data_IF_067691713963
#
_entry.id   IF_067691713963
#
_cell.length_a   1.000
_cell.length_b   1.000
_cell.length_c   1.000
_cell.angle_alpha   90.00
_cell.angle_beta   90.00
_cell.angle_gamma   90.00
#
_symmetry.space_group_name_H-M   'P 1'
#
loop_
_entity.id
_entity.type
_entity.pdbx_description
1 polymer ?
#
# COMPACT_ATOMS: atom_id res chain seq x y z
N UNK A 1 -7.44 17.77 -20.49
CA UNK A 1 -8.14 16.99 -19.68
C UNK A 1 -9.67 17.58 -19.27
N UNK A 2 -10.78 17.19 -19.53
CA UNK A 2 -11.83 17.37 -19.43
C UNK A 2 -12.34 17.37 -18.00
N UNK A 3 -13.28 18.27 -17.55
CA UNK A 3 -13.52 18.73 -15.99
C UNK A 3 -14.33 17.45 -15.43
N UNK A 4 -14.64 16.61 -15.97
CA UNK A 4 -14.87 15.31 -15.27
C UNK A 4 -14.12 14.33 -15.00
N UNK A 5 -12.80 14.96 -15.59
CA UNK A 5 -11.48 13.86 -15.14
C UNK A 5 -11.16 13.95 -13.54
N UNK A 6 -11.39 15.52 -13.39
CA UNK A 6 -11.49 16.07 -11.94
C UNK A 6 -12.33 16.05 -10.93
N UNK A 7 -13.24 15.84 -11.29
CA UNK A 7 -14.30 15.31 -10.34
C UNK A 7 -14.63 14.26 -10.28
N UNK A 8 -14.20 13.19 -11.15
CA UNK A 8 -14.32 11.64 -10.87
C UNK A 8 -12.65 11.24 -10.06
N UNK A 9 -11.58 12.31 -10.73
CA UNK A 9 -10.18 11.84 -9.54
C UNK A 9 -10.18 12.96 -8.15
N UNK A 10 -11.36 13.56 -7.97
CA UNK A 10 -11.50 14.15 -6.27
C UNK A 10 -12.23 13.08 -5.61
N UNK A 11 -13.33 12.87 -6.39
CA UNK A 11 -14.24 11.63 -5.34
C UNK A 11 -13.43 10.43 -5.29
N UNK A 12 -12.71 9.97 -5.89
CA UNK A 12 -11.87 8.77 -5.90
C UNK A 12 -11.12 8.90 -4.98
N UNK A 13 -10.26 10.08 -5.06
CA UNK A 13 -9.09 10.70 -4.07
C UNK A 13 -10.10 10.39 -2.53
N UNK A 14 -11.17 10.99 -2.44
CA UNK A 14 -12.07 11.23 -0.90
C UNK A 14 -12.47 9.94 -0.02
N UNK A 15 -12.92 9.21 -1.24
CA UNK A 15 -13.40 8.21 -1.03
C UNK A 15 -11.95 6.76 -0.52
N UNK A 16 -10.82 6.85 -1.08
CA UNK A 16 -9.75 6.36 -0.51
C UNK A 16 -8.70 6.76 0.65
N UNK A 17 -8.71 7.98 1.02
CA UNK A 17 -9.20 8.79 1.77
C UNK A 17 -9.46 8.52 2.90
N UNK A 18 -10.92 8.19 2.99
CA UNK A 18 -11.81 8.40 4.14
C UNK A 18 -11.50 6.83 4.42
N UNK A 19 -11.29 5.82 3.49
CA UNK A 19 -11.06 4.24 4.03
C UNK A 19 -9.86 4.33 4.63
N UNK A 20 -8.72 5.26 4.38
CA UNK A 20 -7.38 5.04 4.86
C UNK A 20 -7.37 5.73 6.40
N UNK A 21 -8.47 7.08 6.45
CA UNK A 21 -8.80 7.18 7.78
C UNK A 21 -9.05 6.34 8.80
N UNK A 22 -10.20 5.38 8.26
CA UNK A 22 -10.63 4.17 8.87
C UNK A 22 -9.82 2.75 9.65
N UNK A 23 -9.06 2.43 8.25
CA UNK A 23 -8.28 0.72 8.26
C UNK A 23 -7.13 1.48 8.14
N UNK A 24 -6.22 2.69 8.34
CA UNK A 24 -4.73 3.02 8.29
C UNK A 24 -4.13 3.09 7.30
N UNK A 25 -4.55 2.00 5.84
CA UNK A 25 -3.79 1.58 5.15
C UNK A 25 -4.93 1.66 3.52
N UNK A 26 -4.09 1.37 2.66
CA UNK A 26 -5.18 0.60 1.41
C UNK A 26 -5.73 1.98 1.04
N UNK A 27 -5.45 3.18 0.65
CA UNK A 27 -5.86 4.12 -0.24
C UNK A 27 -5.31 3.89 -1.65
N UNK A 28 -4.32 3.65 -1.33
CA UNK A 28 -3.53 3.02 -2.86
C UNK A 28 -4.33 1.51 -3.41
N UNK A 29 -4.81 0.64 -3.02
CA UNK A 29 -5.82 -0.39 -3.68
C UNK A 29 -6.82 0.23 -4.47
N UNK A 30 -7.40 1.66 -4.21
CA UNK A 30 -8.54 2.06 -4.42
C UNK A 30 -8.33 3.13 -5.11
N UNK A 31 -7.44 4.16 -4.88
CA UNK A 31 -7.38 5.17 -6.22
C UNK A 31 -6.24 5.40 -7.05
N UNK A 32 -5.22 3.78 -6.94
CA UNK A 32 -4.38 3.98 -8.21
C UNK A 32 -4.95 3.01 -9.22
N UNK A 33 -5.70 1.95 -9.38
CA UNK A 33 -6.66 1.06 -10.14
C UNK A 33 -7.71 2.07 -11.21
N UNK A 34 -8.17 2.58 -10.05
CA UNK A 34 -9.21 4.19 -10.51
C UNK A 34 -8.88 5.21 -11.26
N UNK A 35 -7.69 5.43 -11.23
CA UNK A 35 -6.71 6.93 -11.41
C UNK A 35 -6.00 6.26 -12.74
N UNK A 36 -5.59 5.32 -12.55
CA UNK A 36 -5.00 4.83 -13.94
C UNK A 36 -5.79 4.66 -15.39
N UNK A 37 -7.22 4.34 -15.13
CA UNK A 37 -7.99 4.57 -16.08
C UNK A 37 -7.99 5.73 -16.94
N UNK A 38 -7.38 7.04 -16.29
CA UNK A 38 -7.55 8.62 -16.47
C UNK A 38 -6.20 8.93 -17.36
N UNK A 39 -5.41 8.59 -15.83
CA UNK A 39 -3.87 9.25 -15.72
C UNK A 39 -2.68 8.22 -16.04
N UNK A 40 -1.95 8.31 -16.38
CA UNK A 40 -0.49 7.48 -16.63
C UNK A 40 -0.05 6.87 -15.15
N UNK A 41 0.13 5.64 -14.80
CA UNK A 41 0.16 4.85 -14.23
C UNK A 41 1.82 5.50 -13.38
N UNK A 42 2.67 6.16 -13.93
CA UNK A 42 4.10 6.71 -13.50
C UNK A 42 3.50 8.07 -13.31
N UNK A 43 2.45 8.76 -13.16
CA UNK A 43 2.36 10.14 -12.70
C UNK A 43 1.53 9.45 -11.34
N UNK A 44 0.62 8.81 -11.24
CA UNK A 44 -0.37 8.44 -9.99
C UNK A 44 0.21 7.60 -9.17
N UNK A 45 0.89 7.05 -9.15
CA UNK A 45 1.89 6.04 -8.14
C UNK A 45 2.49 6.91 -7.38
N UNK A 46 3.54 8.02 -8.07
CA UNK A 46 4.43 8.48 -7.33
C UNK A 46 3.50 9.64 -6.19
N UNK A 47 2.21 10.17 -7.50
CA UNK A 47 1.31 11.09 -6.53
C UNK A 47 0.34 10.19 -5.45
N UNK A 48 0.19 9.22 -5.16
CA UNK A 48 -0.27 8.53 -4.17
C UNK A 48 0.84 8.44 -3.10
N UNK A 49 2.06 7.60 -3.43
CA UNK A 49 2.76 8.01 -2.33
C UNK A 49 3.47 9.10 -1.65
N UNK A 50 3.25 9.87 -2.35
CA UNK A 50 3.55 11.45 -1.51
C UNK A 50 2.44 11.83 -0.29
N UNK A 51 0.68 11.94 -1.38
CA UNK A 51 -0.08 12.14 -0.21
C UNK A 51 -0.70 10.76 0.77
N UNK A 52 0.69 9.32 0.62
CA UNK A 52 0.34 8.32 1.79
C UNK A 52 1.27 8.91 2.76
N UNK A 53 2.53 9.62 2.32
CA UNK A 53 3.65 10.11 3.62
C UNK A 53 3.02 11.04 3.67
N UNK A 54 2.14 12.09 3.70
CA UNK A 54 1.69 13.43 4.27
C UNK A 54 0.51 12.55 4.64
N UNK A 55 -0.72 12.28 5.14
CA UNK A 55 -1.71 11.45 5.53
C UNK A 55 -0.83 10.77 6.73
N UNK A 56 0.32 9.78 6.30
CA UNK A 56 0.50 9.34 7.83
C UNK A 56 1.38 10.15 8.77
N UNK A 57 2.14 11.01 8.21
CA UNK A 57 2.65 12.64 9.29
C UNK A 57 1.19 12.60 9.86
N UNK A 58 0.55 13.41 9.28
CA UNK A 58 -0.91 13.87 10.03
C UNK A 58 -1.45 12.71 11.03
N UNK A 59 -1.25 11.75 10.38
CA UNK A 59 -2.59 10.57 11.52
C UNK A 59 -1.50 10.42 12.64
N UNK A 60 -0.13 9.91 12.44
CA UNK A 60 0.43 9.82 13.48
C UNK A 60 1.26 11.06 14.48
N UNK A 61 0.50 12.03 13.54
CA UNK A 61 1.15 13.57 14.38
C UNK A 61 -0.16 13.92 15.53
N UNK A 62 -1.00 13.04 15.07
CA UNK A 62 -2.55 13.20 16.39
C UNK A 62 -2.60 11.92 17.39
N UNK A 63 -2.04 11.15 16.81
CA UNK A 63 -2.07 9.62 17.42
C UNK A 63 -1.10 9.92 18.31
N UNK A 64 -0.96 9.18 19.99
CA UNK A 64 0.25 8.81 20.50
C UNK A 64 0.60 7.44 20.21
N UNK A 65 1.16 7.53 18.79
CA UNK A 65 1.25 6.02 18.31
C UNK A 65 2.53 5.62 19.30
N UNK A 66 2.42 3.79 20.01
CA UNK A 66 3.57 3.30 20.18
C UNK A 66 4.02 3.18 19.53
N UNK A 67 4.95 3.08 18.27
CA UNK A 67 5.56 2.48 17.37
C UNK A 67 6.86 1.70 18.00
N UNK A 68 6.99 0.84 17.71
CA UNK A 68 7.69 -0.13 18.08
C UNK A 68 8.85 -0.26 16.81
N UNK A 69 9.64 0.41 17.12
CA UNK A 69 11.07 0.52 16.35
C UNK A 69 12.16 0.00 15.54
N UNK A 70 12.07 -1.47 16.50
CA UNK A 70 12.96 -2.63 16.69
C UNK A 70 12.29 -3.02 15.34
N UNK A 71 10.77 -3.39 14.94
CA UNK A 71 9.91 -3.90 13.80
C UNK A 71 10.53 -2.91 12.21
N UNK A 72 10.43 -1.78 12.57
CA UNK A 72 10.43 -0.74 11.40
C UNK A 72 11.60 -0.82 10.90
N UNK A 73 12.97 -0.74 12.04
CA UNK A 73 14.48 -0.99 11.52
C UNK A 73 14.73 -2.31 10.99
N UNK A 74 13.83 -3.86 10.89
CA UNK A 74 14.41 -4.61 10.38
C UNK A 74 13.69 -4.69 9.03
N UNK A 75 12.00 -3.91 8.99
CA UNK A 75 11.51 -3.78 7.62
C UNK A 75 12.50 -2.58 6.84
N UNK A 76 12.87 -1.96 6.96
CA UNK A 76 13.12 -1.14 6.41
C UNK A 76 14.18 -1.30 5.22
N UNK A 77 14.99 -2.03 5.47
CA UNK A 77 16.30 -1.78 4.56
C UNK A 77 15.94 -2.93 3.31
N UNK A 78 14.39 -4.15 3.74
CA UNK A 78 14.30 -5.09 3.02
C UNK A 78 13.36 -4.51 1.77
N UNK A 79 12.34 -3.42 2.52
CA UNK A 79 11.50 -2.31 2.46
C UNK A 79 12.16 -1.27 0.90
N UNK A 80 13.77 -0.84 1.35
CA UNK A 80 13.92 -0.43 0.11
C UNK A 80 14.32 -0.83 -0.90
N UNK A 81 15.03 -2.38 -0.76
CA UNK A 81 15.60 -3.02 -1.95
C UNK A 81 14.20 -2.97 -2.95
N UNK A 82 12.90 -3.57 -2.19
CA UNK A 82 12.03 -4.01 -2.81
C UNK A 82 11.40 -2.60 -3.35
N UNK A 83 11.40 -1.20 -3.01
CA UNK A 83 10.97 0.35 -3.86
C UNK A 83 12.46 0.37 -4.55
N UNK A 84 13.00 0.28 -4.63
CA UNK A 84 14.16 0.02 -5.33
C UNK A 84 13.54 -0.51 -6.78
N UNK A 85 13.90 -2.00 -6.71
CA UNK A 85 13.14 -3.12 -7.84
C UNK A 85 11.52 -2.58 -8.14
N UNK A 86 10.56 -2.23 -7.10
CA UNK A 86 9.35 -1.71 -7.88
C UNK A 86 9.54 -0.71 -8.74
N UNK A 87 10.19 0.45 -8.34
CA UNK A 87 10.38 2.08 -9.17
C UNK A 87 11.00 1.62 -10.56
N UNK A 88 12.23 0.86 -10.33
CA UNK A 88 13.34 0.61 -11.77
C UNK A 88 11.75 -0.21 -12.67
N UNK A 89 11.50 -1.30 -12.71
CA UNK A 89 10.03 -1.72 -13.28
C UNK A 89 8.90 -1.03 -13.58
N UNK A 90 8.40 -0.31 -12.65
CA UNK A 90 7.22 1.00 -13.18
C UNK A 90 7.69 1.83 -13.91
N UNK A 91 8.85 2.14 -14.42
CA UNK A 91 10.22 3.10 -15.27
C UNK A 91 10.08 2.30 -16.73
N UNK A 92 10.56 0.80 -16.33
CA UNK A 92 11.04 0.20 -17.75
C UNK A 92 10.17 -0.31 -17.93
N UNK A 93 9.05 -0.96 -17.35
CA UNK A 93 7.98 -1.58 -18.37
C UNK A 93 6.63 -1.15 -18.83
N UNK A 94 6.59 -1.52 -20.16
CA UNK A 94 5.53 -1.09 -20.98
C UNK A 94 4.10 -1.09 -19.99
N UNK A 95 3.04 -0.01 -20.74
CA UNK A 95 1.72 0.36 -19.83
C UNK A 95 1.16 -1.10 -19.69
N UNK A 96 0.77 -1.57 -20.56
CA UNK A 96 0.19 -2.95 -20.78
C UNK A 96 0.44 -3.76 -19.81
N UNK A 97 1.65 -4.37 -19.40
CA UNK A 97 2.01 -5.27 -18.74
C UNK A 97 1.92 -4.75 -16.65
N UNK A 98 2.32 -3.74 -17.08
CA UNK A 98 1.94 -2.76 -15.78
C UNK A 98 0.16 -2.67 -15.23
N UNK A 99 -0.46 -2.37 -16.19
CA UNK A 99 -1.93 -2.34 -16.05
C UNK A 99 -2.80 -4.28 -15.61
N UNK A 100 -1.59 -4.72 -16.38
CA UNK A 100 -1.93 -6.32 -16.13
C UNK A 100 -1.46 -6.69 -14.86
N UNK A 101 -0.65 -6.62 -14.12
CA UNK A 101 0.00 -6.96 -12.94
C UNK A 101 -0.62 -6.13 -11.81
N UNK A 102 -0.98 -4.90 -12.31
CA UNK A 102 -2.02 -4.60 -11.40
C UNK A 102 -3.34 -4.89 -10.58
N UNK A 103 -4.36 -5.24 -12.32
CA UNK A 103 -5.66 -5.84 -12.01
C UNK A 103 -5.24 -7.50 -11.46
N UNK A 104 -4.31 -8.22 -11.90
CA UNK A 104 -3.80 -9.04 -11.18
C UNK A 104 -3.53 -9.01 -9.73
N UNK A 105 -3.17 -8.41 -9.27
CA UNK A 105 -3.04 -7.92 -8.18
C UNK A 105 -3.85 -7.55 -7.02
N UNK A 106 -4.96 -6.64 -7.58
CA UNK A 106 -6.05 -6.43 -7.31
C UNK A 106 -7.28 -7.13 -6.33
N UNK A 107 -7.25 -8.32 -8.13
CA UNK A 107 -7.97 -9.81 -7.99
C UNK A 107 -7.69 -10.80 -6.56
N UNK A 108 -6.26 -10.59 -6.58
CA UNK A 108 -5.64 -11.54 -5.64
C UNK A 108 -5.98 -11.34 -4.24
N UNK A 109 -5.73 -9.97 -4.22
CA UNK A 109 -5.81 -9.28 -2.38
C UNK A 109 -7.64 -9.39 -2.29
N UNK A 110 -8.19 -9.02 -3.41
CA UNK A 110 -9.76 -8.87 -2.95
C UNK A 110 -10.17 -10.51 -2.70
N UNK A 111 -9.78 -11.13 -3.45
CA UNK A 111 -10.05 -12.78 -3.02
C UNK A 111 -9.48 -12.93 -1.71
N UNK A 112 -8.77 -12.94 -1.67
CA UNK A 112 -8.08 -13.09 -0.41
C UNK A 112 -9.01 -12.66 1.13
N UNK A 113 -9.65 -11.49 0.73
CA UNK A 113 -10.28 -10.48 1.57
C UNK A 113 -11.70 -11.25 1.69
N UNK A 114 -12.28 -11.72 0.23
CA UNK A 114 -13.43 -12.63 0.53
C UNK A 114 -13.50 -13.77 1.17
N UNK A 115 -12.07 -14.57 1.04
CA UNK A 115 -12.35 -16.14 1.72
C UNK A 115 -11.71 -15.94 3.18
N UNK A 116 -11.87 -14.68 3.68
CA UNK A 116 -11.95 -14.43 4.93
C UNK A 116 -10.10 -15.30 5.37
N UNK A 117 -9.08 -15.40 4.84
CA UNK A 117 -8.22 -16.36 4.99
C UNK A 117 -7.14 -15.70 5.54
N UNK A 118 -7.59 -15.89 7.22
CA UNK A 118 -7.03 -14.99 8.70
C UNK A 118 -5.90 -16.76 9.01
N UNK A 119 -5.14 -16.41 8.80
CA UNK A 119 -3.88 -17.54 9.55
C UNK A 119 -3.44 -17.27 10.38
N UNK A 120 -4.11 -17.71 11.43
CA UNK A 120 -3.86 -17.36 13.07
C UNK A 120 -2.31 -17.48 13.99
N UNK A 121 -1.40 -18.29 12.78
CA UNK A 121 0.19 -18.34 13.72
C UNK A 121 1.00 -17.36 13.35
N UNK A 122 1.42 -17.45 14.51
CA UNK A 122 2.43 -16.33 14.92
C UNK A 122 3.89 -17.01 13.88
N UNK A 123 3.94 -15.98 12.98
CA UNK A 123 4.71 -15.76 12.01
C UNK A 123 6.64 -15.72 12.73
N UNK A 124 7.55 -16.64 12.33
CA UNK A 124 8.94 -16.14 12.47
C UNK A 124 9.26 -14.99 11.78
N UNK A 125 10.47 -14.20 12.57
CA UNK A 125 10.71 -13.51 12.22
C UNK A 125 12.04 -13.31 10.86
N UNK A 126 12.17 -14.08 10.67
CA UNK A 126 12.28 -14.32 9.07
C UNK A 126 11.56 -14.18 8.35
N UNK A 127 9.94 -14.62 8.26
CA UNK A 127 9.47 -13.60 7.60
C UNK A 127 9.01 -12.07 7.25
N UNK A 128 9.95 -11.21 7.56
CA UNK A 128 9.89 -9.58 7.32
C UNK A 128 10.83 -9.60 6.46
N UNK A 129 11.35 -10.71 5.92
CA UNK A 129 12.16 -10.05 4.50
C UNK A 129 11.54 -10.62 3.17
N UNK A 130 10.46 -11.47 2.84
CA UNK A 130 9.77 -12.30 1.97
C UNK A 130 8.51 -10.75 2.06
N UNK A 131 8.21 -10.42 3.25
CA UNK A 131 6.87 -9.28 3.20
C UNK A 131 7.70 -7.85 2.98
N UNK A 132 8.85 -7.48 3.51
CA UNK A 132 9.37 -6.21 3.28
C UNK A 132 9.61 -6.08 1.73
N UNK A 133 10.42 -6.87 0.97
CA UNK A 133 10.38 -7.30 0.01
C UNK A 133 9.21 -7.17 -0.85
N UNK A 134 8.23 -8.09 -0.83
CA UNK A 134 6.99 -7.75 -1.66
C UNK A 134 6.01 -6.39 -1.41
N UNK A 135 6.10 -6.25 0.47
CA UNK A 135 5.73 -5.18 0.80
C UNK A 135 6.49 -3.50 -0.15
N UNK A 136 7.54 -3.99 0.11
CA UNK A 136 8.17 -2.51 -1.25
C UNK A 136 8.41 -2.47 -2.41
N UNK A 137 8.20 -3.80 -2.75
CA UNK A 137 7.94 -3.63 -4.33
C UNK A 137 6.40 -3.47 -4.67
N UNK A 138 5.50 -3.90 -4.08
CA UNK A 138 3.97 -3.86 -4.28
C UNK A 138 4.08 -2.92 -4.18
N UNK A 139 4.59 -1.77 -3.18
CA UNK A 139 4.15 -0.26 -2.84
C UNK A 139 5.25 0.30 -3.73
N UNK A 140 6.46 0.24 -4.32
CA UNK A 140 6.80 1.02 -5.18
C UNK A 140 5.91 0.87 -6.77
N UNK A 141 5.46 -0.32 -6.98
CA UNK A 141 4.88 -0.61 -8.32
C UNK A 141 3.30 0.14 -8.34
N UNK A 142 2.81 -0.36 -7.25
CA UNK A 142 1.57 -0.25 -6.92
C UNK A 142 0.67 0.80 -5.78
N UNK A 143 1.21 1.52 -5.15
CA UNK A 143 1.33 2.61 -3.83
C UNK A 143 0.56 1.79 -3.09
N UNK A 144 0.87 0.38 -2.62
CA UNK A 144 -0.23 -0.61 -2.02
C UNK A 144 0.63 -1.56 -1.29
N UNK A 145 1.85 -0.81 -0.70
CA UNK A 145 2.54 -1.71 -0.18
C UNK A 145 1.82 -2.26 1.89
N UNK A 146 1.01 -1.79 2.18
CA UNK A 146 0.01 -1.92 3.26
C UNK A 146 -0.45 -3.14 3.20
N UNK A 147 -0.95 -4.22 2.70
CA UNK A 147 -1.54 -5.30 3.17
C UNK A 147 -0.44 -6.52 3.06
N UNK A 148 0.54 -6.49 2.82
CA UNK A 148 1.97 -7.30 3.25
C UNK A 148 1.82 -6.94 4.47
N UNK A 149 2.21 -5.83 5.08
CA UNK A 149 2.58 -5.30 6.08
C UNK A 149 1.57 -5.52 6.82
N UNK A 150 0.18 -5.29 6.60
CA UNK A 150 -0.81 -5.69 7.89
C UNK A 150 -1.52 -6.62 8.17
N UNK A 151 -0.73 -7.80 7.24
CA UNK A 151 -0.79 -8.98 7.34
C UNK A 151 0.10 -9.51 8.52
N UNK A 152 1.35 -9.38 8.00
CA UNK A 152 2.64 -9.75 8.69
C UNK A 152 2.51 -9.05 10.33
N UNK A 153 1.85 -7.83 10.30
CA UNK A 153 2.06 -6.93 11.75
C UNK A 153 0.39 -7.11 12.32
N UNK A 154 -0.67 -7.82 11.78
CA UNK A 154 -1.63 -8.64 12.73
C UNK A 154 -1.18 -9.96 13.15
N UNK A 155 -0.90 -10.31 12.39
CA UNK A 155 -0.03 -11.79 13.26
C UNK A 155 1.00 -11.70 14.29
N UNK A 156 1.81 -10.43 14.18
CA UNK A 156 2.94 -10.53 15.55
C UNK A 156 2.30 -9.69 16.35
N UNK A 157 1.47 -8.47 16.22
CA UNK A 157 0.46 -7.85 17.16
C UNK A 157 -0.78 -8.21 17.87
N UNK A 158 -1.24 -8.35 18.64
CA UNK A 158 -2.15 -9.03 19.27
C UNK A 158 -3.37 -7.35 19.60
N UNK A 159 -2.31 -6.00 19.54
CA UNK A 159 -3.10 -4.71 20.11
C UNK A 159 -3.75 -4.22 18.31
N UNK A 160 -4.64 -3.98 17.67
CA UNK A 160 -5.24 -3.73 17.09
C UNK A 160 -5.00 -2.11 16.41
N UNK A 161 -4.51 -1.25 17.73
CA UNK A 161 -4.22 0.02 17.77
C UNK A 161 -3.11 0.27 17.65
N UNK A 162 -1.83 -0.67 17.56
CA UNK A 162 -0.82 -0.26 17.06
C UNK A 162 -0.53 -1.25 15.41
N UNK A 163 -1.54 -1.01 14.59
CA UNK A 163 -1.58 -1.03 13.42
C UNK A 163 -1.76 -0.07 12.32
N UNK A 164 -2.31 1.10 13.30
CA UNK A 164 -2.68 2.14 12.36
C UNK A 164 -1.67 3.50 12.27
N UNK A 165 -0.59 2.89 11.84
CA UNK A 165 0.36 4.34 11.44
C UNK A 165 0.97 3.95 10.08
#
# INVERSE_FOLDING_TARGET
MTPETYLAAFFILLLAYFLRGITGFGSGLIAIPLLAHFLPLTFVVPMVLVLDLVASIVLSSHMHLQVRWDEIRSLLPTSIVGILIGSVMLISLPREPLLVSLGLFVIFFGLRYVFNVHGEKPISRWWAVPTGLSGGFIGALFGTGGPPFVVYLSHRLHDKTQLRG
#
